data_IF_097554873372
#
_entry.id   IF_097554873372
#
_cell.length_a   1.000
_cell.length_b   1.000
_cell.length_c   1.000
_cell.angle_alpha   90.00
_cell.angle_beta   90.00
_cell.angle_gamma   90.00
#
_symmetry.space_group_name_H-M   'P 1'
#
loop_
_entity.id
_entity.type
_entity.pdbx_description
1 polymer ?
#
# COMPACT_ATOMS: atom_id res chain seq x y z
N UNK A 1 -30.06 -10.51 -9.14
CA UNK A 1 -28.50 -9.82 -9.49
C UNK A 1 -28.69 -8.33 -9.14
N UNK A 2 -28.02 -7.69 -8.35
CA UNK A 2 -28.30 -6.33 -8.20
C UNK A 2 -27.12 -6.00 -9.38
N UNK A 3 -27.29 -5.40 -10.53
CA UNK A 3 -26.63 -4.53 -11.29
C UNK A 3 -25.99 -3.42 -10.47
N UNK A 4 -24.53 -3.96 -10.01
CA UNK A 4 -23.86 -2.73 -9.57
C UNK A 4 -23.47 -1.74 -10.76
N UNK A 5 -24.45 -0.73 -10.87
CA UNK A 5 -23.84 0.35 -11.77
C UNK A 5 -22.59 1.87 -11.80
N UNK A 6 -21.66 1.32 -10.88
CA UNK A 6 -21.04 2.19 -10.09
C UNK A 6 -20.10 1.96 -11.45
N UNK A 7 -20.26 3.57 -11.92
CA UNK A 7 -19.10 3.95 -13.49
C UNK A 7 -17.78 3.90 -13.00
N UNK A 8 -17.74 3.76 -11.73
CA UNK A 8 -16.13 3.50 -11.32
C UNK A 8 -15.14 2.37 -11.43
N UNK A 9 -15.92 1.18 -11.03
CA UNK A 9 -15.88 -0.43 -10.77
C UNK A 9 -15.00 -1.16 -12.25
N UNK A 10 -14.08 -1.16 -11.86
CA UNK A 10 -13.24 -2.19 -13.04
C UNK A 10 -14.08 -3.24 -13.77
N UNK A 11 -15.23 -3.87 -13.57
CA UNK A 11 -16.01 -5.01 -13.70
C UNK A 11 -16.88 -4.18 -14.58
N UNK A 12 -17.13 -3.11 -15.06
CA UNK A 12 -18.09 -2.65 -15.73
C UNK A 12 -17.31 -1.78 -16.94
N UNK A 13 -15.67 -2.32 -16.83
CA UNK A 13 -15.90 -1.46 -17.89
C UNK A 13 -15.15 -2.24 -18.97
N UNK A 14 -14.69 -1.61 -20.40
CA UNK A 14 -14.19 -2.62 -21.46
C UNK A 14 -12.96 -3.14 -21.07
N UNK A 15 -12.54 -3.97 -21.50
CA UNK A 15 -11.19 -4.87 -21.21
C UNK A 15 -9.92 -4.10 -21.36
N UNK A 16 -9.79 -3.07 -23.22
CA UNK A 16 -9.27 -2.48 -23.52
C UNK A 16 -8.62 -1.09 -22.83
N UNK A 17 -9.67 -0.44 -22.30
CA UNK A 17 -9.58 0.81 -21.24
C UNK A 17 -8.79 0.13 -19.65
N UNK A 18 -9.57 -0.32 -19.07
CA UNK A 18 -9.12 -1.49 -18.04
C UNK A 18 -7.19 -1.52 -18.47
N UNK A 19 -6.81 -2.49 -19.84
CA UNK A 19 -5.73 -2.30 -20.19
C UNK A 19 -4.93 -1.42 -20.50
N UNK A 20 -5.31 -0.28 -20.89
CA UNK A 20 -4.92 1.66 -20.70
C UNK A 20 -4.84 1.81 -19.34
N UNK A 21 -5.62 1.59 -18.36
CA UNK A 21 -5.44 1.90 -17.20
C UNK A 21 -4.29 1.46 -16.11
N UNK A 22 -4.48 0.20 -16.85
CA UNK A 22 -2.95 -1.17 -16.35
C UNK A 22 -1.93 -0.49 -16.27
N UNK A 23 -2.20 -0.26 -17.82
CA UNK A 23 -0.63 0.16 -18.36
C UNK A 23 -0.31 1.50 -18.21
N UNK A 24 -0.99 2.55 -18.08
CA UNK A 24 -0.79 3.94 -17.44
C UNK A 24 -0.63 4.45 -15.96
N UNK A 25 -0.94 3.14 -15.15
CA UNK A 25 -0.92 3.07 -13.66
C UNK A 25 0.68 2.55 -13.60
N UNK A 26 0.81 1.11 -14.46
CA UNK A 26 2.36 0.32 -14.38
C UNK A 26 3.35 1.33 -14.93
N UNK A 27 3.17 2.03 -15.95
CA UNK A 27 4.04 3.15 -16.30
C UNK A 27 4.92 3.99 -15.51
N UNK A 28 3.61 3.96 -14.36
CA UNK A 28 4.61 4.59 -12.95
C UNK A 28 5.77 4.05 -12.48
N UNK A 29 6.06 2.60 -12.36
CA UNK A 29 7.10 2.12 -12.04
C UNK A 29 8.10 1.70 -13.00
N UNK A 30 7.89 1.68 -14.42
CA UNK A 30 8.96 1.15 -15.41
C UNK A 30 9.58 2.91 -16.22
N UNK A 31 9.08 3.61 -15.91
CA UNK A 31 9.66 5.03 -16.36
C UNK A 31 10.77 5.80 -16.16
N UNK A 32 11.65 4.25 -15.78
CA UNK A 32 13.25 4.84 -16.22
C UNK A 32 13.34 5.47 -17.47
N UNK A 33 12.77 6.53 -17.98
CA UNK A 33 13.13 7.20 -18.89
C UNK A 33 11.93 7.91 -19.98
N UNK A 34 11.83 9.33 -18.76
CA UNK A 34 11.02 10.06 -19.85
C UNK A 34 12.32 11.19 -20.02
N UNK A 35 12.52 11.15 -21.07
CA UNK A 35 13.93 12.19 -21.34
C UNK A 35 12.40 14.02 -21.59
N UNK A 36 12.27 14.45 -20.51
CA UNK A 36 12.06 15.65 -20.69
C UNK A 36 13.09 17.13 -20.47
N UNK A 37 13.30 17.62 -21.53
CA UNK A 37 14.01 18.72 -21.84
C UNK A 37 14.44 19.42 -20.91
N UNK A 38 13.27 19.92 -19.47
CA UNK A 38 13.67 20.54 -18.45
C UNK A 38 13.88 20.02 -17.14
N UNK A 39 15.84 20.17 -17.46
CA UNK A 39 16.96 19.01 -16.37
C UNK A 39 15.87 19.53 -14.94
N UNK A 40 15.15 18.46 -14.51
CA UNK A 40 15.05 18.46 -12.50
C UNK A 40 16.29 17.86 -12.49
N UNK A 41 17.78 18.56 -12.29
CA UNK A 41 18.84 17.91 -11.19
C UNK A 41 18.29 18.04 -10.12
N UNK A 42 17.71 17.37 -9.48
CA UNK A 42 17.25 17.40 -7.95
C UNK A 42 18.61 16.55 -7.66
N UNK A 43 19.55 17.28 -6.60
CA UNK A 43 21.07 16.88 -6.33
C UNK A 43 20.49 15.87 -5.24
N UNK A 44 19.01 15.57 -4.43
CA UNK A 44 18.24 14.62 -3.50
C UNK A 44 18.00 13.42 -3.82
N UNK A 45 17.80 13.34 -5.17
CA UNK A 45 17.47 11.83 -5.94
C UNK A 45 18.60 10.44 -5.75
N UNK A 46 17.91 9.41 -5.51
CA UNK A 46 19.18 8.21 -5.68
C UNK A 46 19.61 7.98 -6.73
N UNK A 47 19.05 8.74 -7.77
CA UNK A 47 19.32 8.66 -9.09
C UNK A 47 20.87 9.21 -9.46
N UNK A 48 20.86 10.19 -8.99
CA UNK A 48 22.23 11.28 -8.98
C UNK A 48 23.05 10.54 -8.00
N UNK A 49 22.92 10.00 -7.12
CA UNK A 49 23.64 9.39 -5.79
C UNK A 49 24.93 8.38 -6.14
N UNK A 50 26.36 8.11 -6.08
CA UNK A 50 27.27 6.88 -5.88
C UNK A 50 26.34 5.62 -5.21
N UNK A 51 26.77 4.40 -5.67
CA UNK A 51 25.85 3.32 -5.31
C UNK A 51 26.25 2.93 -3.75
N UNK A 52 27.32 3.30 -3.35
CA UNK A 52 27.93 3.15 -1.88
C UNK A 52 27.22 3.69 -1.06
N UNK A 53 27.00 4.97 -1.41
CA UNK A 53 26.27 6.20 -0.40
C UNK A 53 24.64 5.67 -0.49
N UNK A 54 23.96 5.25 -1.41
CA UNK A 54 22.57 4.71 -1.83
C UNK A 54 22.35 3.60 -0.73
N UNK A 55 23.45 2.50 -1.05
CA UNK A 55 23.75 0.94 -0.14
C UNK A 55 24.06 1.13 1.16
N UNK A 56 24.87 2.56 1.60
CA UNK A 56 24.99 2.70 3.10
C UNK A 56 23.66 3.61 3.54
N UNK A 57 22.51 4.50 2.75
CA UNK A 57 21.53 4.79 3.19
C UNK A 57 20.49 3.64 3.68
N UNK A 58 20.31 2.92 2.38
CA UNK A 58 19.23 1.45 2.66
C UNK A 58 19.81 0.48 4.13
N UNK A 59 20.91 -0.11 3.83
CA UNK A 59 21.48 -0.53 4.77
C UNK A 59 21.08 0.05 6.35
N UNK A 60 21.14 1.38 6.40
CA UNK A 60 20.83 1.71 7.51
C UNK A 60 19.60 2.16 7.84
N UNK A 61 18.80 2.74 6.97
CA UNK A 61 17.41 2.41 7.05
C UNK A 61 16.93 1.13 7.37
N UNK A 62 17.48 -0.19 7.09
CA UNK A 62 16.57 -1.55 7.06
C UNK A 62 17.29 -1.82 8.75
N UNK A 63 18.46 -1.15 8.91
CA UNK A 63 19.18 -1.82 10.47
C UNK A 63 18.05 -0.61 11.44
N UNK A 64 17.50 0.35 11.09
CA UNK A 64 16.50 0.58 12.17
C UNK A 64 15.25 -0.58 12.38
N UNK A 65 15.01 -0.85 11.44
CA UNK A 65 13.78 -1.48 11.33
C UNK A 65 13.76 -2.55 12.37
N UNK A 66 15.06 -3.26 12.22
CA UNK A 66 15.28 -4.38 12.95
C UNK A 66 15.35 -4.58 14.65
N UNK A 67 15.86 -3.09 15.48
CA UNK A 67 16.82 -3.22 16.63
C UNK A 67 15.25 -2.69 17.70
N UNK A 68 13.76 -2.36 16.77
CA UNK A 68 12.66 -1.84 18.10
C UNK A 68 11.41 -1.87 17.41
N UNK A 69 10.97 -2.65 16.21
CA UNK A 69 9.89 -2.67 15.79
C UNK A 69 8.37 -2.85 16.80
N UNK A 70 7.24 -2.87 16.19
CA UNK A 70 6.27 -3.14 17.08
C UNK A 70 5.97 -4.41 17.61
N UNK A 71 6.74 -5.70 17.07
CA UNK A 71 6.85 -6.86 17.26
C UNK A 71 8.02 -7.27 18.34
N UNK A 72 8.71 -6.33 18.16
CA UNK A 72 10.12 -6.34 19.59
C UNK A 72 9.49 -5.61 20.92
N UNK A 73 8.05 -4.79 21.10
CA UNK A 73 7.81 -3.95 22.43
C UNK A 73 7.41 -5.43 23.46
N UNK A 74 7.07 -4.96 24.50
CA UNK A 74 6.51 -5.42 25.66
C UNK A 74 4.79 -5.99 24.96
N UNK A 75 4.76 -7.51 25.41
CA UNK A 75 3.22 -7.41 24.45
C UNK A 75 2.30 -6.45 25.17
N UNK A 76 2.04 -6.28 26.46
CA UNK A 76 1.39 -5.63 26.95
C UNK A 76 0.77 -4.39 26.67
N UNK A 77 1.75 -3.76 26.45
CA UNK A 77 1.94 -2.40 25.89
C UNK A 77 1.78 -2.39 24.02
N UNK A 78 1.96 -4.15 23.33
CA UNK A 78 1.52 -4.06 22.41
C UNK A 78 -0.31 -4.20 22.00
N UNK A 79 -0.39 -4.61 23.09
CA UNK A 79 -2.21 -5.09 22.97
C UNK A 79 -2.64 -3.72 23.07
N UNK A 80 -2.46 -2.88 24.24
CA UNK A 80 -2.90 -0.93 24.74
C UNK A 80 -2.78 -0.08 23.20
N UNK A 81 -1.46 -0.60 22.53
CA UNK A 81 -1.86 0.38 21.26
C UNK A 81 -2.47 -0.24 20.43
N UNK A 82 -2.23 -1.81 20.24
CA UNK A 82 -3.37 -1.92 19.44
C UNK A 82 -5.10 -1.60 19.89
N UNK A 83 -5.23 -2.08 20.93
CA UNK A 83 -6.57 -1.52 21.53
C UNK A 83 -7.07 0.35 21.33
N UNK A 84 -5.77 0.94 21.27
CA UNK A 84 -5.84 2.51 21.08
C UNK A 84 -6.61 2.44 19.34
N UNK A 85 -5.72 1.83 18.24
CA UNK A 85 -6.12 1.97 17.62
C UNK A 85 -7.68 1.09 16.79
N UNK A 86 -7.51 -0.01 17.00
CA UNK A 86 -9.26 -0.03 17.40
C UNK A 86 -10.40 0.53 18.02
N UNK A 87 -10.04 1.45 18.39
CA UNK A 87 -10.64 2.14 19.56
C UNK A 87 -11.06 3.68 18.42
N UNK A 88 -9.89 3.99 18.03
CA UNK A 88 -9.55 5.09 17.02
C UNK A 88 -9.98 4.97 16.04
N UNK A 89 -10.15 3.62 15.80
CA UNK A 89 -10.98 3.38 14.00
C UNK A 89 -12.55 3.00 14.31
N UNK A 90 -13.33 3.68 13.53
CA UNK A 90 -14.69 3.73 13.58
C UNK A 90 -15.57 2.20 12.94
N UNK A 91 -14.12 1.51 13.39
CA UNK A 91 -14.15 0.08 13.03
C UNK A 91 -14.54 -1.13 14.15
N UNK A 92 -14.79 -0.45 15.45
CA UNK A 92 -15.61 -1.51 16.04
C UNK A 92 -16.95 -1.97 15.35
N UNK A 93 -16.95 -2.87 14.41
CA UNK A 93 -17.99 -3.75 14.12
C UNK A 93 -18.83 -4.33 14.98
N UNK A 94 -20.23 -4.29 15.65
CA UNK A 94 -20.94 -5.28 16.51
C UNK A 94 -20.99 -6.57 15.01
N UNK A 95 -20.41 -7.51 16.60
CA UNK A 95 -20.90 -9.15 16.10
C UNK A 95 -22.43 -9.26 15.10
N UNK A 96 -22.10 -9.85 13.77
CA UNK A 96 -23.37 -9.41 12.67
C UNK A 96 -23.89 -8.53 12.31
N UNK A 97 -23.06 -6.96 12.48
CA UNK A 97 -23.08 -6.25 11.63
C UNK A 97 -22.82 -6.38 10.39
N UNK A 98 -23.72 -5.83 9.27
CA UNK A 98 -23.03 -5.60 7.57
C UNK A 98 -22.15 -5.34 7.08
N UNK A 99 -21.16 -4.54 7.94
CA UNK A 99 -20.05 -3.40 7.67
C UNK A 99 -19.21 -4.61 8.52
N UNK A 100 -19.49 -5.50 9.60
CA UNK A 100 -18.23 -6.37 9.91
C UNK A 100 -18.74 -7.92 8.87
N UNK A 101 -19.38 -8.58 8.43
CA UNK A 101 -19.45 -9.26 7.32
C UNK A 101 -19.10 -8.51 6.26
N UNK A 102 -19.31 -7.42 5.55
CA UNK A 102 -18.26 -6.81 4.02
C UNK A 102 -16.78 -6.58 4.68
N UNK A 103 -16.29 -6.37 5.86
CA UNK A 103 -15.20 -6.51 5.97
C UNK A 103 -14.29 -7.41 6.46
N UNK A 104 -15.01 -8.46 6.87
CA UNK A 104 -14.89 -10.10 7.12
C UNK A 104 -14.50 -10.40 5.57
N UNK A 105 -15.99 -10.38 4.76
CA UNK A 105 -15.62 -11.04 3.28
C UNK A 105 -14.39 -10.09 2.59
N UNK A 106 -14.02 -9.28 2.56
CA UNK A 106 -13.31 -8.38 1.76
C UNK A 106 -11.93 -8.67 2.51
N UNK A 107 -11.89 -8.80 3.89
CA UNK A 107 -10.36 -9.47 4.49
C UNK A 107 -10.29 -11.08 3.78
N UNK A 108 -10.96 -11.72 3.71
CA UNK A 108 -11.25 -13.11 3.56
C UNK A 108 -10.78 -13.62 1.88
N UNK A 109 -11.10 -12.18 1.08
CA UNK A 109 -10.56 -12.82 -0.61
C UNK A 109 -9.04 -12.19 -0.49
N UNK A 110 -8.71 -11.75 0.34
CA UNK A 110 -7.19 -11.14 0.46
C UNK A 110 -6.08 -12.55 0.68
N UNK A 111 -6.92 -13.28 1.58
CA UNK A 111 -5.71 -14.86 1.67
C UNK A 111 -6.34 -16.24 0.66
N UNK A 112 -7.05 -16.12 -0.10
CA UNK A 112 -7.46 -16.84 -1.02
C UNK A 112 -6.74 -16.92 -2.65
N UNK A 113 -5.59 -15.47 -2.58
CA UNK A 113 -5.42 -15.99 -3.75
C UNK A 113 -3.62 -16.04 -3.39
N UNK A 114 -3.88 -17.40 -3.53
CA UNK A 114 -2.61 -18.33 -4.10
C UNK A 114 -3.22 -19.55 -4.56
#
# INVERSE_FOLDING_TARGET
MANNTNPGNFANRPREEVQEIASKGGQASNQGSSTSPTGTYNPGNFANRPREEVQEIASKGGQASHSGGFASMDPDKQREIASMGGKASSGSFEPGSEKAREAGAKGGHARAEV
#
